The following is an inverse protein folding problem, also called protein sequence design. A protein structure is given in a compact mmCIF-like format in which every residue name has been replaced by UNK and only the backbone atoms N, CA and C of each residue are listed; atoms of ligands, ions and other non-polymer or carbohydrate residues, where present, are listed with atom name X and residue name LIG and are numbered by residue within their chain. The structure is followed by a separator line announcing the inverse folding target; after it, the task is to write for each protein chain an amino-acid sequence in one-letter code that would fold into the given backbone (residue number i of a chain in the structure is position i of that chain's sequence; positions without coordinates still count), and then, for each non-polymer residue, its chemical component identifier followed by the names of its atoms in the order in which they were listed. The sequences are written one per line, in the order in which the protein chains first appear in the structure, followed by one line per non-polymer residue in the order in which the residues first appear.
data_IF_621109339161
#
_entry.id   IF_621109339161
#
_cell.length_a   1.000
_cell.length_b   1.000
_cell.length_c   1.000
_cell.angle_alpha   90.00
_cell.angle_beta   90.00
_cell.angle_gamma   90.00
#
_symmetry.space_group_name_H-M   'P 1'
#
loop_
_entity.id
_entity.type
_entity.pdbx_description
1 polymer ?
#
# COMPACT_ATOMS: atom_id res chain seq x y z
N UNK A 1 -14.33 -4.59 7.16
CA UNK A 1 -13.80 -4.73 5.86
C UNK A 1 -12.35 -3.58 6.07
N UNK A 2 -11.21 -4.28 6.55
CA UNK A 2 -10.12 -3.61 6.81
C UNK A 2 -9.57 -3.55 5.11
N UNK A 3 -9.74 -2.22 5.22
CA UNK A 3 -9.07 -1.50 3.71
C UNK A 3 -7.37 -1.49 3.08
N UNK A 4 -6.92 -0.77 2.52
CA UNK A 4 -5.19 -0.75 2.14
C UNK A 4 -4.97 0.65 3.11
N UNK A 5 -5.62 1.26 4.10
CA UNK A 5 -5.19 2.17 4.59
C UNK A 5 -4.92 1.47 5.71
N UNK A 6 -5.94 0.60 6.38
CA UNK A 6 -5.20 -0.82 7.21
C UNK A 6 -4.29 -1.11 7.71
N UNK A 7 -4.57 -1.66 6.24
CA UNK A 7 -3.20 -3.01 5.67
C UNK A 7 -1.37 -2.06 6.04
N UNK A 8 -1.67 -0.70 5.63
CA UNK A 8 -0.78 -0.08 5.46
C UNK A 8 -0.24 0.38 7.10
N UNK A 9 -1.03 0.72 7.78
CA UNK A 9 -0.80 1.24 9.57
C UNK A 9 0.13 0.33 10.01
N UNK A 10 0.22 -1.61 9.34
CA UNK A 10 1.07 -2.42 10.15
C UNK A 10 2.87 -1.90 9.70
N UNK A 11 3.18 -2.31 8.63
CA UNK A 11 4.23 -2.19 7.85
C UNK A 11 4.41 -0.61 8.66
N UNK A 12 4.17 0.52 8.40
CA UNK A 12 4.05 1.85 9.60
C UNK A 12 4.44 2.03 11.05
N UNK A 13 4.49 0.89 11.40
CA UNK A 13 4.28 0.81 12.52
C UNK A 13 5.58 -0.12 12.99
N UNK A 14 6.24 -0.85 11.94
CA UNK A 14 7.22 -1.02 12.20
C UNK A 14 8.86 -0.50 11.25
N UNK A 15 8.30 0.63 11.19
CA UNK A 15 9.05 2.23 10.55
C UNK A 15 9.54 1.44 9.11
N UNK A 16 8.68 0.57 8.29
CA UNK A 16 8.92 0.11 6.87
C UNK A 16 7.91 1.13 6.30
N UNK A 17 8.67 2.74 5.67
CA UNK A 17 7.37 4.05 5.11
C UNK A 17 7.02 2.72 3.78
N UNK A 18 6.07 2.92 3.52
CA UNK A 18 4.98 2.95 2.29
C UNK A 18 5.59 4.28 1.46
N UNK A 19 6.24 4.01 0.01
CA UNK A 19 5.37 5.03 -0.61
C UNK A 19 4.56 5.21 -0.94
N UNK A 20 4.04 6.38 -1.39
CA UNK A 20 2.53 7.21 -1.80
C UNK A 20 1.61 6.17 -2.61
N UNK A 21 0.71 6.31 -2.13
CA UNK A 21 -0.24 5.59 -3.11
C UNK A 21 -0.67 6.00 -4.43
N UNK A 22 -0.67 5.43 -5.37
CA UNK A 22 -1.04 5.77 -6.74
C UNK A 22 -2.51 5.16 -6.80
N UNK A 23 -2.86 6.62 -7.59
CA UNK A 23 -4.54 6.33 -7.34
C UNK A 23 -4.72 6.14 -9.10
N UNK A 24 -5.45 4.85 -9.71
CA UNK A 24 -5.66 5.18 -11.40
C UNK A 24 -7.25 5.46 -11.65
N UNK A 25 -7.16 6.16 -12.46
CA UNK A 25 -8.81 6.87 -13.76
C UNK A 25 -9.55 5.60 -13.17
N UNK A 26 -8.91 4.26 -12.79
CA UNK A 26 -10.36 3.14 -12.67
C UNK A 26 -10.51 3.29 -11.42
N UNK A 27 -10.18 4.11 -10.34
CA UNK A 27 -10.31 3.94 -8.94
C UNK A 27 -9.49 2.56 -8.23
N UNK A 28 -9.05 2.47 -8.74
CA UNK A 28 -8.23 1.12 -8.06
C UNK A 28 -6.34 2.15 -7.65
N UNK A 29 -6.19 1.69 -6.05
CA UNK A 29 -5.22 2.52 -5.55
C UNK A 29 -4.26 1.15 -5.03
N UNK A 30 -2.90 1.84 -5.80
CA UNK A 30 -1.34 0.89 -5.80
C UNK A 30 -0.48 1.72 -4.73
N UNK A 31 0.14 0.71 -3.78
CA UNK A 31 0.78 1.45 -3.00
C UNK A 31 2.16 0.08 -3.50
N UNK A 32 3.27 0.45 -3.07
CA UNK A 32 4.55 -0.37 -3.08
C UNK A 32 5.40 0.03 -1.37
N UNK A 33 5.80 -0.91 -0.92
CA UNK A 33 6.55 -0.41 0.43
C UNK A 33 7.95 -1.65 0.13
N UNK A 34 8.79 -0.78 0.17
CA UNK A 34 10.46 -1.14 -0.10
C UNK A 34 10.90 -1.81 1.38
N UNK A 35 11.25 -2.85 0.64
CA UNK A 35 11.93 -3.58 2.39
C UNK A 35 13.28 -3.29 2.49
N UNK A 36 14.36 -3.44 3.68
CA UNK A 36 15.67 -3.25 3.74
C UNK A 36 16.17 -4.37 3.05
N UNK A 37 15.69 -5.68 2.62
CA UNK A 37 16.80 -6.60 2.14
C UNK A 37 16.73 -6.14 0.71
N UNK A 38 16.47 -5.10 -0.23
CA UNK A 38 16.20 -4.91 -1.49
C UNK A 38 15.28 -4.72 -1.80
N UNK A 39 13.94 -5.72 -1.39
CA UNK A 39 12.77 -6.23 -1.78
C UNK A 39 11.56 -5.18 -2.11
N UNK A 40 10.53 -5.55 -3.12
CA UNK A 40 9.62 -4.77 -2.97
C UNK A 40 8.04 -5.56 -2.36
N UNK A 41 7.07 -5.06 -2.13
CA UNK A 41 5.86 -5.72 -1.97
C UNK A 41 4.79 -5.07 -2.13
N UNK A 42 4.13 -5.33 -2.94
CA UNK A 42 3.34 -4.31 -3.94
C UNK A 42 1.63 -4.62 -3.38
N UNK A 43 0.92 -3.51 -2.88
CA UNK A 43 -0.74 -3.79 -2.53
C UNK A 43 -1.43 -3.33 -3.58
N UNK A 44 -2.69 -3.68 -3.86
CA UNK A 44 -3.65 -2.86 -5.22
C UNK A 44 -5.01 -3.14 -4.05
N UNK A 45 -5.93 -2.18 -4.18
CA UNK A 45 -7.15 -2.49 -3.56
C UNK A 45 -7.91 -1.67 -4.46
N UNK A 46 -8.89 -3.02 -4.91
CA UNK A 46 -9.72 -2.43 -6.11
C UNK A 46 -10.87 -1.63 -5.60
N UNK A 47 -11.32 -0.76 -6.69
CA UNK A 47 -12.07 0.23 -6.69
C UNK A 47 -13.62 0.11 -5.81
N UNK A 48 -13.55 0.58 -4.58
CA UNK A 48 -15.06 0.66 -4.29
C UNK A 48 -15.98 0.83 -4.76
N UNK A 49 -16.89 0.39 -5.28
CA UNK A 49 -18.30 0.60 -6.19
C UNK A 49 -19.55 1.79 -5.40
#
# INVERSE_FOLDING_TARGET
MEGLDDSLARPAAHSIGPEPAETYDNGVRHVVIPDPDGNSLSLAEAPTK
#
